data_IF_979008199745
#
_entry.id   IF_979008199745
#
_cell.length_a   1.000
_cell.length_b   1.000
_cell.length_c   1.000
_cell.angle_alpha   90.00
_cell.angle_beta   90.00
_cell.angle_gamma   90.00
#
_symmetry.space_group_name_H-M   'P 1'
#
loop_
_entity.id
_entity.type
_entity.pdbx_description
1 polymer ?
#
# COMPACT_ATOMS: atom_id res chain seq x y z
N UNK A 1 -28.54 5.02 -15.82
CA UNK A 1 -27.48 4.56 -17.04
C UNK A 1 -26.07 4.54 -16.79
N UNK A 2 -25.29 3.73 -18.10
CA UNK A 2 -23.87 3.71 -17.64
C UNK A 2 -23.49 5.12 -17.93
N UNK A 3 -24.02 6.02 -18.66
CA UNK A 3 -23.51 7.46 -18.44
C UNK A 3 -23.36 8.30 -17.28
N UNK A 4 -24.50 8.26 -16.38
CA UNK A 4 -24.74 8.71 -15.04
C UNK A 4 -23.75 8.72 -14.32
N UNK A 5 -23.49 6.93 -14.70
CA UNK A 5 -22.03 6.46 -13.54
C UNK A 5 -21.00 7.53 -14.05
N UNK A 6 -20.89 7.46 -15.06
CA UNK A 6 -19.54 7.84 -15.68
C UNK A 6 -19.65 9.58 -15.24
N UNK A 7 -20.41 10.23 -15.14
CA UNK A 7 -20.60 11.45 -15.17
C UNK A 7 -20.25 11.44 -13.61
N UNK A 8 -21.14 10.84 -12.72
CA UNK A 8 -20.82 10.42 -11.27
C UNK A 8 -19.04 10.36 -10.90
N UNK A 9 -18.66 9.65 -11.47
CA UNK A 9 -16.67 9.20 -11.26
C UNK A 9 -16.16 10.62 -11.30
N UNK A 10 -16.36 11.13 -12.68
CA UNK A 10 -15.56 12.80 -13.14
C UNK A 10 -16.15 13.39 -12.15
N UNK A 11 -17.66 14.03 -11.73
CA UNK A 11 -17.54 14.89 -10.64
C UNK A 11 -17.00 14.65 -9.28
N UNK A 12 -16.58 13.20 -8.75
CA UNK A 12 -15.98 13.07 -7.77
C UNK A 12 -14.38 13.18 -7.94
N UNK A 13 -14.16 12.82 -8.57
CA UNK A 13 -12.76 13.15 -8.97
C UNK A 13 -12.58 14.74 -9.17
N UNK A 14 -13.39 15.26 -9.87
CA UNK A 14 -13.05 16.99 -9.80
C UNK A 14 -13.15 17.38 -8.47
N UNK A 15 -14.11 17.38 -7.92
CA UNK A 15 -14.25 17.77 -6.84
C UNK A 15 -13.17 17.68 -5.74
N UNK A 16 -12.62 16.22 -5.38
CA UNK A 16 -11.60 15.43 -4.54
C UNK A 16 -10.36 16.40 -5.04
N UNK A 17 -9.84 15.78 -6.52
CA UNK A 17 -8.94 17.41 -6.99
C UNK A 17 -8.69 18.34 -6.43
N UNK A 18 -9.82 19.47 -6.73
CA UNK A 18 -10.00 20.88 -6.25
C UNK A 18 -9.65 21.09 -5.06
N UNK A 19 -10.61 20.09 -3.97
CA UNK A 19 -10.23 19.80 -2.60
C UNK A 19 -8.75 19.51 -2.05
N UNK A 20 -8.16 18.42 -2.95
CA UNK A 20 -6.84 18.12 -2.25
C UNK A 20 -5.81 19.61 -2.83
N UNK A 21 -6.17 20.65 -4.05
CA UNK A 21 -5.27 21.01 -4.45
C UNK A 21 -5.34 22.25 -3.68
N UNK A 22 -6.71 22.86 -3.43
CA UNK A 22 -6.74 24.00 -2.81
C UNK A 22 -6.33 23.49 -1.23
N UNK A 23 -6.42 22.28 -0.60
CA UNK A 23 -5.50 21.83 0.85
C UNK A 23 -4.22 22.21 0.96
N UNK A 24 -3.66 21.95 -0.39
CA UNK A 24 -1.94 21.84 -0.34
C UNK A 24 -1.70 23.71 -1.16
N UNK A 25 -2.42 24.29 -1.50
CA UNK A 25 -2.38 25.63 -1.83
C UNK A 25 -2.57 26.68 -0.52
N UNK A 26 -3.70 26.31 0.15
CA UNK A 26 -3.58 27.05 1.53
C UNK A 26 -2.70 26.61 2.72
N UNK A 27 -1.94 25.78 2.60
CA UNK A 27 -0.58 25.16 3.20
C UNK A 27 0.69 25.24 2.75
N UNK A 28 0.22 26.00 1.99
CA UNK A 28 1.93 26.76 0.94
C UNK A 28 2.98 26.45 1.79
N UNK A 29 2.88 27.41 2.96
CA UNK A 29 4.41 27.56 3.68
C UNK A 29 4.81 25.88 4.51
N UNK A 30 3.94 25.13 4.28
CA UNK A 30 4.28 23.84 5.10
C UNK A 30 4.71 22.73 4.12
N UNK A 31 4.45 22.93 2.72
CA UNK A 31 5.07 22.58 1.62
C UNK A 31 6.07 22.86 1.51
N UNK A 32 6.66 24.13 1.41
CA UNK A 32 7.53 24.85 0.86
C UNK A 32 8.97 24.52 2.18
N UNK A 33 8.32 24.31 3.46
CA UNK A 33 9.23 23.65 4.95
C UNK A 33 9.55 22.23 4.64
N UNK A 34 8.42 21.46 4.22
CA UNK A 34 8.95 19.73 3.31
C UNK A 34 10.28 19.90 2.56
N UNK A 35 9.82 20.91 1.63
CA UNK A 35 10.48 20.65 0.30
C UNK A 35 11.82 21.11 0.89
N UNK A 36 12.48 21.86 1.82
CA UNK A 36 13.44 22.60 2.26
C UNK A 36 13.98 21.33 2.72
N UNK A 37 13.05 20.62 4.10
CA UNK A 37 13.75 19.52 5.12
C UNK A 37 14.47 18.08 3.94
N UNK A 38 13.46 17.92 2.67
CA UNK A 38 13.84 17.20 1.91
C UNK A 38 15.39 17.39 1.24
N UNK A 39 15.41 18.65 0.57
CA UNK A 39 16.77 19.10 0.34
C UNK A 39 17.91 19.06 1.33
N UNK A 40 18.02 19.00 2.38
CA UNK A 40 18.59 19.08 3.32
C UNK A 40 19.10 17.46 3.64
N UNK A 41 18.15 17.10 3.95
CA UNK A 41 18.52 15.40 4.28
C UNK A 41 17.79 14.25 3.77
N UNK A 42 17.48 14.55 2.42
CA UNK A 42 16.76 13.54 1.46
C UNK A 42 15.54 12.72 1.61
N UNK A 43 15.13 12.33 3.14
CA UNK A 43 14.03 11.81 3.87
C UNK A 43 14.21 12.73 4.82
N UNK A 44 12.85 12.21 5.14
CA UNK A 44 12.02 12.98 6.71
C UNK A 44 11.41 12.52 7.46
N UNK A 45 11.07 11.98 8.62
CA UNK A 45 10.65 10.93 9.12
C UNK A 45 9.13 11.85 10.21
N UNK A 46 8.10 11.10 10.07
CA UNK A 46 7.15 11.82 10.62
C UNK A 46 6.91 12.33 12.31
N UNK A 47 7.92 12.48 12.38
CA UNK A 47 8.07 13.48 13.80
C UNK A 47 8.54 14.76 13.31
N UNK A 48 9.61 14.43 12.05
CA UNK A 48 9.84 15.96 11.91
C UNK A 48 8.22 16.69 10.71
N UNK A 49 7.62 15.58 10.24
CA UNK A 49 6.18 16.41 9.44
C UNK A 49 5.44 17.11 10.49
N UNK A 50 5.30 16.72 11.65
CA UNK A 50 4.48 16.92 12.60
C UNK A 50 4.72 18.29 13.21
N UNK A 51 6.62 18.34 13.29
CA UNK A 51 6.86 19.57 13.65
C UNK A 51 6.37 20.75 12.87
N UNK A 52 6.79 20.33 11.49
CA UNK A 52 6.43 21.70 10.48
C UNK A 52 4.95 21.60 10.09
N UNK A 53 4.05 20.64 10.78
CA UNK A 53 2.27 20.93 10.62
C UNK A 53 1.92 21.39 11.93
N UNK A 54 2.98 21.98 13.05
CA UNK A 54 2.55 22.70 14.19
C UNK A 54 2.93 23.94 13.92
N UNK A 55 3.84 24.43 12.70
CA UNK A 55 4.64 25.80 12.52
C UNK A 55 6.28 25.74 13.03
N UNK A 56 6.55 24.77 13.84
CA UNK A 56 8.02 24.33 14.06
C UNK A 56 9.34 24.18 12.89
N UNK A 57 10.31 24.79 13.19
CA UNK A 57 11.17 24.03 12.18
C UNK A 57 11.33 22.69 12.33
N UNK A 58 11.65 21.69 11.85
CA UNK A 58 11.86 20.05 11.13
C UNK A 58 13.19 20.31 12.26
N UNK A 59 13.03 19.32 13.30
CA UNK A 59 13.99 18.60 14.21
C UNK A 59 15.30 18.30 12.82
N UNK A 60 16.77 18.12 13.42
CA UNK A 60 17.62 16.71 12.77
C UNK A 60 17.05 15.39 12.27
N UNK A 61 17.40 14.96 11.75
CA UNK A 61 17.27 13.78 10.98
C UNK A 61 18.05 12.42 12.25
N UNK A 62 17.06 11.51 13.12
CA UNK A 62 17.64 10.25 13.88
C UNK A 62 18.56 9.83 13.20
N UNK A 63 20.00 9.64 13.28
CA UNK A 63 21.27 8.65 12.43
C UNK A 63 20.40 7.49 12.90
N UNK A 64 20.51 6.59 11.43
CA UNK A 64 19.64 5.10 11.85
C UNK A 64 20.77 4.53 12.43
N UNK A 65 21.77 4.72 12.67
CA UNK A 65 23.05 3.83 13.58
C UNK A 65 22.71 3.37 14.95
N UNK A 66 22.20 2.57 15.71
CA UNK A 66 21.88 2.24 16.56
C UNK A 66 20.27 1.85 17.54
N UNK A 67 19.84 1.07 16.93
CA UNK A 67 18.75 0.35 17.80
C UNK A 67 19.73 -0.57 18.27
N UNK A 68 20.83 -0.59 19.40
CA UNK A 68 21.07 -0.74 20.69
C UNK A 68 20.49 -1.14 21.67
N UNK A 69 19.42 -2.34 21.90
CA UNK A 69 18.90 -2.56 23.45
C UNK A 69 19.48 -1.95 24.16
N UNK A 70 19.36 -1.82 24.83
CA UNK A 70 20.35 -1.37 26.61
C UNK A 70 19.66 -2.32 27.40
N UNK A 71 20.82 -2.74 27.74
CA UNK A 71 21.13 -4.07 28.84
C UNK A 71 20.73 -3.59 29.69
N UNK A 72 19.48 -3.90 30.41
CA UNK A 72 19.09 -3.69 32.27
C UNK A 72 19.65 -5.26 32.25
N UNK A 73 21.09 -5.61 33.07
CA UNK A 73 20.52 -6.56 33.52
C UNK A 73 20.71 -5.87 35.28
N UNK A 74 20.01 -7.39 36.26
CA UNK A 74 20.67 -7.44 37.47
C UNK A 74 20.84 -9.46 37.82
N UNK A 75 22.03 -9.43 38.26
CA UNK A 75 22.64 -10.31 38.25
C UNK A 75 21.67 -11.08 40.04
N UNK A 76 21.19 -12.37 39.81
CA UNK A 76 21.16 -13.10 40.65
C UNK A 76 20.70 -14.73 39.97
N UNK A 77 21.49 -15.48 39.88
CA UNK A 77 22.21 -16.92 40.86
C UNK A 77 21.03 -17.93 41.20
N UNK A 78 21.84 -19.44 40.41
CA UNK A 78 21.38 -20.32 40.68
C UNK A 78 20.07 -21.15 39.84
N UNK A 79 20.33 -22.10 39.39
CA UNK A 79 20.35 -23.26 38.62
C UNK A 79 20.65 -24.64 39.75
N UNK A 80 19.90 -25.98 40.11
CA UNK A 80 19.38 -26.33 38.53
C UNK A 80 18.15 -27.52 39.11
N UNK A 81 18.22 -28.04 37.89
CA UNK A 81 16.92 -29.61 38.06
C UNK A 81 15.75 -29.47 38.43
N UNK A 82 15.04 -29.70 37.19
CA UNK A 82 13.99 -30.91 36.45
C UNK A 82 13.08 -31.46 36.94
N UNK A 83 11.87 -31.72 36.85
CA UNK A 83 11.31 -32.65 36.14
C UNK A 83 10.08 -32.09 35.70
N UNK A 84 9.46 -32.61 34.61
CA UNK A 84 7.92 -32.51 33.81
C UNK A 84 7.74 -33.48 32.92
N UNK A 85 7.49 -34.38 32.93
CA UNK A 85 7.50 -35.21 32.12
C UNK A 85 6.01 -35.90 31.44
N UNK A 86 5.73 -35.42 29.93
CA UNK A 86 4.84 -36.11 28.93
C UNK A 86 3.31 -35.29 28.65
N UNK A 87 3.51 -34.28 27.71
CA UNK A 87 2.22 -35.07 26.91
C UNK A 87 2.79 -34.60 25.21
N UNK A 88 2.11 -35.12 24.34
CA UNK A 88 2.78 -35.75 23.09
C UNK A 88 2.44 -34.94 21.89
N UNK A 89 3.03 -35.09 20.66
CA UNK A 89 3.26 -35.28 18.96
C UNK A 89 1.60 -35.26 18.90
N UNK A 90 1.08 -34.34 17.93
CA UNK A 90 0.38 -34.47 16.82
C UNK A 90 0.50 -34.07 15.40
N UNK A 91 1.07 -34.84 14.78
CA UNK A 91 1.89 -34.87 13.24
C UNK A 91 1.00 -34.33 12.35
N UNK A 92 1.39 -33.69 11.81
CA UNK A 92 1.39 -33.38 10.13
C UNK A 92 0.82 -34.17 9.09
N UNK A 93 -0.26 -33.89 8.83
CA UNK A 93 -1.36 -34.71 7.87
C UNK A 93 -1.21 -34.01 6.53
N UNK A 94 -0.88 -34.20 5.65
CA UNK A 94 -0.47 -33.40 4.07
C UNK A 94 -2.19 -33.16 3.15
N UNK A 95 -2.81 -32.98 2.41
CA UNK A 95 -3.52 -32.92 1.69
C UNK A 95 -3.76 -33.95 0.45
N UNK A 96 -4.59 -35.11 0.73
CA UNK A 96 -5.05 -35.79 -0.41
C UNK A 96 -6.27 -35.73 -1.30
N UNK A 97 -6.33 -35.76 -2.42
CA UNK A 97 -7.45 -36.38 -3.39
C UNK A 97 -8.78 -36.35 -2.96
N UNK A 98 -9.64 -35.62 -3.79
CA UNK A 98 -11.18 -35.94 -3.61
C UNK A 98 -11.78 -35.40 -5.20
N UNK A 99 -11.58 -36.27 -6.21
CA UNK A 99 -11.95 -35.95 -7.67
C UNK A 99 -13.86 -36.47 -7.79
N UNK A 100 -14.54 -36.42 -7.55
CA UNK A 100 -15.93 -36.29 -8.23
C UNK A 100 -16.78 -35.33 -8.54
N UNK A 101 -16.67 -35.88 -10.08
CA UNK A 101 -17.37 -35.06 -11.55
C UNK A 101 -18.45 -34.15 -11.47
N UNK A 102 -18.84 -33.20 -12.22
CA UNK A 102 -20.19 -33.00 -12.96
C UNK A 102 -19.66 -32.61 -14.33
N UNK A 103 -19.68 -32.70 -15.40
CA UNK A 103 -20.04 -32.74 -16.70
C UNK A 103 -20.78 -31.25 -17.45
N UNK A 104 -20.19 -30.81 -18.22
CA UNK A 104 -20.85 -30.33 -19.57
C UNK A 104 -20.13 -30.11 -20.77
N UNK A 105 -20.15 -30.43 -21.38
CA UNK A 105 -19.72 -30.34 -22.66
C UNK A 105 -20.62 -29.36 -23.29
N UNK A 106 -20.28 -28.64 -24.02
CA UNK A 106 -20.65 -28.73 -25.64
C UNK A 106 -19.56 -26.48 -26.43
N UNK A 107 -18.34 -27.05 -26.93
CA UNK A 107 -17.86 -27.09 -28.39
C UNK A 107 -18.41 -26.29 -29.32
N UNK A 108 -17.71 -25.25 -30.17
CA UNK A 108 -18.07 -24.94 -31.18
C UNK A 108 -17.61 -23.65 -31.13
N UNK A 109 -15.90 -23.01 -31.51
CA UNK A 109 -15.44 -23.13 -32.49
C UNK A 109 -15.22 -22.09 -33.97
N UNK A 110 -14.73 -21.21 -33.36
CA UNK A 110 -13.59 -20.86 -34.94
C UNK A 110 -14.37 -19.71 -35.76
N UNK A 111 -13.54 -18.91 -36.28
CA UNK A 111 -13.21 -17.87 -37.44
C UNK A 111 -14.51 -17.17 -37.31
N UNK A 112 -14.08 -15.81 -37.93
CA UNK A 112 -13.92 -15.48 -38.87
C UNK A 112 -14.15 -13.16 -39.04
N UNK A 113 -12.88 -12.66 -39.08
CA UNK A 113 -12.96 -11.48 -39.17
C UNK A 113 -13.79 -11.07 -40.73
N UNK A 114 -14.69 -10.24 -40.35
CA UNK A 114 -14.20 -10.10 -42.28
C UNK A 114 -14.22 -7.85 -42.08
N UNK A 115 -13.02 -7.38 -42.44
CA UNK A 115 -12.93 -6.32 -42.99
C UNK A 115 -14.17 -5.92 -43.07
N UNK A 116 -14.38 -4.43 -43.13
CA UNK A 116 -15.34 -3.35 -43.56
C UNK A 116 -14.60 -1.91 -43.20
N UNK A 117 -14.32 -1.13 -44.01
CA UNK A 117 -14.75 -0.92 -45.31
C UNK A 117 -13.77 0.92 -45.46
N UNK A 118 -12.93 0.79 -46.18
CA UNK A 118 -12.28 2.59 -46.27
C UNK A 118 -13.97 3.79 -46.37
N UNK A 119 -13.94 4.13 -45.52
CA UNK A 119 -14.72 5.67 -45.65
C UNK A 119 -14.02 6.79 -46.13
N UNK A 120 -13.56 6.66 -47.48
CA UNK A 120 -12.77 8.17 -47.94
C UNK A 120 -13.86 8.74 -48.18
N UNK A 121 -14.21 9.78 -47.31
CA UNK A 121 -15.43 11.11 -47.42
C UNK A 121 -14.29 11.67 -47.88
N UNK A 122 -14.29 11.74 -49.46
CA UNK A 122 -13.91 13.05 -50.39
C UNK A 122 -15.05 13.39 -51.25
N UNK A 123 -15.82 14.21 -50.75
CA UNK A 123 -16.64 14.66 -52.08
C UNK A 123 -17.06 16.54 -51.88
N UNK A 124 -16.41 17.46 -52.35
CA UNK A 124 -16.46 18.54 -52.63
C UNK A 124 -15.74 19.56 -51.78
#
# INVERSE_FOLDING_TARGET
>A
TMQQIDAEIRRILEEQYARARKLIEDNRDKMEAMAQALLKWETIDAEQIDDIMAGKPPREPKSSSGAAPAAEKPAASAAPAQEMKAAPEEPAAEPQSGEAAQASAETGAKAEEPSREDNTNSVK
#
